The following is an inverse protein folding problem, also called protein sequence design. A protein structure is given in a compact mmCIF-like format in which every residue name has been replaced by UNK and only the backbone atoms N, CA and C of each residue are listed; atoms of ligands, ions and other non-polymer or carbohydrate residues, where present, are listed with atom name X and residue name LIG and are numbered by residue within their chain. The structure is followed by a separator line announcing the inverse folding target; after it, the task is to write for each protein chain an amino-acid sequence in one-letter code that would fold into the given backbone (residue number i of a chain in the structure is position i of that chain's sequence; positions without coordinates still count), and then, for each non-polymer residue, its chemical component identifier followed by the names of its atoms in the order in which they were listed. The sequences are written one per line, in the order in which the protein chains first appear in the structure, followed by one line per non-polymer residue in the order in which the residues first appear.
data_IF_470507711446
#
_entry.id   IF_470507711446
#
_cell.length_a   1.000
_cell.length_b   1.000
_cell.length_c   1.000
_cell.angle_alpha   90.00
_cell.angle_beta   90.00
_cell.angle_gamma   90.00
#
_symmetry.space_group_name_H-M   'P 1'
#
loop_
_entity.id
_entity.type
_entity.pdbx_description
1 polymer ?
#
# COMPACT_ATOMS: atom_id res chain seq x y z
N UNK A 1 10.41 17.91 -12.22
CA UNK A 1 9.20 16.90 -12.65
C UNK A 1 9.22 15.85 -11.76
N UNK A 2 10.15 15.23 -11.39
CA UNK A 2 10.41 13.75 -11.09
C UNK A 2 10.34 14.02 -9.49
N UNK A 3 10.55 15.51 -8.17
CA UNK A 3 10.85 14.97 -7.12
C UNK A 3 9.78 15.14 -6.14
N UNK A 4 8.62 14.69 -6.91
CA UNK A 4 7.30 13.99 -6.01
C UNK A 4 7.73 12.51 -5.74
N UNK A 5 8.81 12.28 -6.70
CA UNK A 5 9.07 10.74 -6.57
C UNK A 5 9.95 10.21 -5.59
N UNK A 6 10.56 11.16 -5.39
CA UNK A 6 11.70 10.99 -4.38
C UNK A 6 11.45 10.81 -2.90
N UNK A 7 10.00 10.82 -2.52
CA UNK A 7 9.04 10.68 -1.62
C UNK A 7 9.47 8.98 -0.86
N UNK A 8 9.26 8.30 -2.14
CA UNK A 8 8.97 7.18 -2.20
C UNK A 8 10.50 6.13 -1.83
N UNK A 9 10.18 4.92 -1.51
CA UNK A 9 11.24 4.07 -1.36
C UNK A 9 12.04 3.54 -2.77
N UNK A 10 13.05 3.10 -2.63
CA UNK A 10 14.10 3.11 -3.97
C UNK A 10 12.76 1.77 -4.83
N UNK A 11 12.75 0.89 -4.37
CA UNK A 11 11.52 -0.33 -5.22
C UNK A 11 10.30 0.43 -6.01
N UNK A 12 9.74 0.84 -5.23
CA UNK A 12 8.13 1.81 -5.45
C UNK A 12 8.75 3.18 -6.30
N UNK A 13 9.96 3.59 -6.40
CA UNK A 13 10.47 4.99 -7.14
C UNK A 13 10.99 3.90 -8.70
N UNK A 14 11.54 2.78 -8.81
CA UNK A 14 11.67 1.88 -9.49
C UNK A 14 10.71 1.22 -10.76
N UNK A 15 9.30 0.87 -9.65
CA UNK A 15 8.40 0.18 -10.29
C UNK A 15 7.60 1.60 -10.73
N UNK A 16 7.68 2.49 -10.15
CA UNK A 16 6.94 3.40 -10.76
C UNK A 16 7.47 4.04 -12.25
N UNK A 17 8.84 4.24 -12.58
CA UNK A 17 9.51 4.82 -13.71
C UNK A 17 9.34 3.85 -14.55
N UNK A 18 9.10 2.22 -14.38
CA UNK A 18 9.13 1.31 -15.27
C UNK A 18 7.38 1.15 -15.82
N UNK A 19 6.49 1.80 -15.19
CA UNK A 19 5.11 1.39 -15.24
C UNK A 19 4.43 2.41 -15.76
N UNK A 20 5.25 3.89 -15.40
CA UNK A 20 4.74 5.03 -16.10
C UNK A 20 5.62 5.43 -16.63
N UNK A 21 6.17 6.93 -17.41
CA UNK A 21 6.53 7.66 -17.99
C UNK A 21 6.61 9.20 -16.65
N UNK A 22 5.70 9.70 -16.77
CA UNK A 22 5.63 10.58 -15.57
C UNK A 22 4.55 10.87 -14.53
N UNK A 23 4.83 11.09 -13.29
CA UNK A 23 3.59 11.76 -12.65
C UNK A 23 2.82 12.77 -12.80
N UNK A 24 1.08 12.27 -12.85
CA UNK A 24 0.09 13.21 -13.23
C UNK A 24 0.39 14.29 -12.45
N UNK A 25 -0.59 15.71 -12.89
CA UNK A 25 -0.37 17.07 -11.84
C UNK A 25 -1.17 16.09 -10.70
N UNK A 26 -2.24 15.29 -10.09
CA UNK A 26 -2.61 15.32 -9.38
C UNK A 26 -1.76 14.46 -8.74
N UNK A 27 -1.17 13.20 -9.06
CA UNK A 27 -0.03 13.08 -7.84
C UNK A 27 0.99 13.71 -7.71
N UNK A 28 1.28 14.56 -8.43
CA UNK A 28 2.69 15.81 -8.14
C UNK A 28 2.22 16.36 -6.95
N UNK A 29 0.92 17.15 -7.12
CA UNK A 29 0.14 17.53 -5.77
C UNK A 29 -0.32 16.79 -4.56
N UNK A 30 -0.82 15.70 -5.08
CA UNK A 30 -1.13 15.03 -3.55
C UNK A 30 -0.02 14.39 -2.70
N UNK A 31 0.79 13.66 -3.50
CA UNK A 31 1.83 12.72 -2.56
C UNK A 31 2.87 13.50 -1.47
N UNK A 32 3.33 14.53 -1.96
CA UNK A 32 3.85 15.79 -0.45
C UNK A 32 3.32 15.65 0.46
N UNK A 33 1.79 15.91 0.62
CA UNK A 33 0.55 16.33 1.24
C UNK A 33 0.63 14.88 1.66
N UNK A 34 -0.02 13.76 1.21
CA UNK A 34 0.01 12.64 1.85
C UNK A 34 1.25 12.41 2.83
N UNK A 35 2.32 11.94 2.39
CA UNK A 35 3.62 12.03 2.45
C UNK A 35 3.93 12.43 3.91
N UNK A 36 3.39 13.66 4.05
CA UNK A 36 3.48 14.55 5.32
C UNK A 36 2.54 14.04 5.95
N UNK A 37 1.49 13.33 6.31
CA UNK A 37 0.69 12.69 6.77
C UNK A 37 -0.51 13.54 6.92
N UNK A 38 -0.54 14.49 5.59
CA UNK A 38 -1.79 15.64 5.90
C UNK A 38 -2.75 15.00 5.31
N UNK A 39 -3.89 15.35 5.38
CA UNK A 39 -5.36 15.43 4.52
C UNK A 39 -5.43 15.98 3.48
N UNK A 40 -5.86 15.16 2.38
CA UNK A 40 -5.85 15.47 0.79
C UNK A 40 -7.39 15.04 0.03
N UNK A 41 -7.96 16.67 -0.33
CA UNK A 41 -8.78 16.16 -1.53
C UNK A 41 -8.23 16.37 -2.60
N UNK A 42 -8.93 15.25 -3.02
CA UNK A 42 -7.74 15.45 -4.82
C UNK A 42 -9.09 14.75 -6.11
N UNK A 43 -9.41 16.00 -6.39
CA UNK A 43 -10.50 16.69 -7.54
C UNK A 43 -9.64 16.57 -9.10
N UNK A 44 -10.18 15.37 -9.80
CA UNK A 44 -9.49 15.21 -11.19
C UNK A 44 -10.23 14.27 -12.00
N UNK A 45 -9.92 14.63 -13.29
CA UNK A 45 -11.04 13.53 -14.03
C UNK A 45 -10.69 11.51 -13.97
N UNK A 46 -12.12 11.09 -15.08
CA UNK A 46 -11.20 9.75 -14.94
C UNK A 46 -10.25 9.41 -15.49
N UNK A 47 -9.63 8.43 -15.12
CA UNK A 47 -7.93 8.16 -15.94
C UNK A 47 -6.69 8.63 -15.68
N UNK A 48 -6.75 9.96 -14.76
CA UNK A 48 -5.73 10.78 -13.34
C UNK A 48 -5.04 10.15 -12.80
N UNK A 49 -5.04 9.08 -12.80
CA UNK A 49 -4.60 8.08 -12.25
C UNK A 49 -4.68 8.19 -10.23
N UNK A 50 -6.18 8.99 -9.87
CA UNK A 50 -6.29 9.22 -8.35
C UNK A 50 -6.27 8.25 -7.63
N UNK A 51 -6.74 7.22 -8.14
CA UNK A 51 -6.81 5.35 -7.25
C UNK A 51 -4.72 5.40 -6.78
N UNK A 52 -4.29 5.51 -7.77
CA UNK A 52 -2.72 5.58 -7.50
C UNK A 52 -1.62 6.67 -6.80
N UNK A 53 -2.70 7.42 -6.76
CA UNK A 53 -2.52 8.64 -6.14
C UNK A 53 -3.05 8.67 -4.45
N UNK A 54 -3.89 8.02 -3.85
CA UNK A 54 -4.29 8.00 -2.63
C UNK A 54 -3.05 6.63 -2.53
N UNK A 55 -3.04 5.28 -2.94
CA UNK A 55 -2.55 4.09 -2.54
C UNK A 55 -1.00 3.91 -2.43
N UNK A 56 -0.19 4.53 -3.70
CA UNK A 56 1.20 4.41 -3.38
C UNK A 56 1.70 4.79 -2.42
N UNK A 57 1.65 5.84 -1.64
CA UNK A 57 2.09 6.42 -0.75
C UNK A 57 1.57 5.08 0.53
N UNK A 58 0.84 4.78 0.52
CA UNK A 58 -0.06 3.80 1.68
C UNK A 58 0.93 2.39 1.33
N UNK A 59 0.47 1.70 0.51
CA UNK A 59 1.90 0.68 -0.11
C UNK A 59 2.92 0.89 0.11
N UNK A 60 3.66 2.24 0.07
CA UNK A 60 5.07 2.49 0.15
C UNK A 60 4.87 1.97 1.47
N UNK A 61 4.51 2.65 2.66
CA UNK A 61 4.62 2.72 4.06
C UNK A 61 4.23 1.05 4.54
N UNK A 62 3.74 0.41 3.45
CA UNK A 62 3.72 -0.96 4.56
C UNK A 62 4.22 -1.36 3.78
N UNK A 63 5.41 -1.61 2.53
CA UNK A 63 6.31 -2.06 2.20
C UNK A 63 7.68 -1.67 3.20
N UNK A 64 7.70 -0.81 3.43
CA UNK A 64 9.13 -0.26 4.11
C UNK A 64 8.79 -0.59 5.47
N UNK A 65 7.53 -0.70 6.08
CA UNK A 65 7.56 -1.12 7.73
C UNK A 65 7.14 0.20 8.37
N UNK A 66 6.89 1.67 7.69
CA UNK A 66 6.79 2.62 8.49
C UNK A 66 5.29 2.51 9.14
N UNK A 67 4.62 2.13 7.92
CA UNK A 67 3.12 1.89 9.03
C UNK A 67 3.02 1.21 9.75
N UNK A 68 3.84 0.68 10.62
CA UNK A 68 4.37 -0.06 11.77
C UNK A 68 4.97 0.68 12.35
N UNK A 69 5.64 1.67 12.35
CA UNK A 69 6.41 2.67 13.55
C UNK A 69 5.79 3.65 14.04
N UNK A 70 4.66 4.37 13.12
CA UNK A 70 3.67 5.35 13.20
C UNK A 70 2.67 4.57 14.36
N UNK A 71 2.60 3.13 14.53
CA UNK A 71 2.10 2.57 15.17
C UNK A 71 2.69 2.29 16.81
N UNK A 72 3.77 2.43 17.00
CA UNK A 72 5.26 1.72 17.77
C UNK A 72 5.52 0.05 17.77
N UNK A 73 5.24 -0.24 16.71
CA UNK A 73 5.67 -1.61 15.57
C UNK A 73 6.32 -1.54 14.89
N UNK A 74 8.12 -1.17 14.96
CA UNK A 74 8.69 -0.70 13.62
C UNK A 74 9.20 -2.26 12.87
N UNK A 75 8.62 -2.04 11.90
CA UNK A 75 9.13 -3.87 10.94
C UNK A 75 9.69 -2.53 9.77
N UNK A 76 11.67 -2.96 9.84
CA UNK A 76 11.87 -2.19 8.60
C UNK A 76 12.61 -3.71 7.49
N UNK A 77 12.27 -3.03 6.07
CA UNK A 77 12.76 -4.01 5.37
C UNK A 77 14.36 -3.94 5.38
N UNK A 78 14.55 -5.43 5.76
CA UNK A 78 15.64 -6.15 6.14
C UNK A 78 16.52 -6.57 4.79
N UNK A 79 17.56 -7.05 4.84
CA UNK A 79 18.51 -7.53 3.67
C UNK A 79 18.19 -8.79 3.25
N UNK A 80 17.65 -9.05 2.62
CA UNK A 80 17.26 -10.87 2.16
C UNK A 80 18.25 -11.61 2.67
N UNK A 81 18.28 -12.63 3.77
CA UNK A 81 19.08 -13.58 3.88
C UNK A 81 19.87 -12.96 5.74
N UNK A 82 19.31 -11.96 6.36
CA UNK A 82 19.74 -11.85 7.32
C UNK A 82 18.47 -12.53 8.58
N UNK A 83 18.85 -13.29 9.17
CA UNK A 83 18.69 -14.32 10.24
C UNK A 83 17.91 -13.52 11.32
N UNK A 84 16.44 -13.71 10.99
CA UNK A 84 15.59 -12.65 12.55
C UNK A 84 16.37 -13.71 13.92
N UNK A 85 17.25 -13.03 14.80
CA UNK A 85 17.74 -13.03 16.14
C UNK A 85 16.75 -12.55 17.16
N UNK A 86 15.63 -11.95 16.68
CA UNK A 86 14.95 -11.51 17.49
C UNK A 86 13.73 -12.14 18.00
N UNK A 87 13.34 -12.46 19.05
CA UNK A 87 12.21 -13.60 19.04
C UNK A 87 11.01 -13.21 19.07
N UNK A 88 9.88 -14.43 18.59
CA UNK A 88 8.62 -13.62 17.45
C UNK A 88 7.99 -12.98 19.15
N UNK A 89 8.27 -11.23 18.47
CA UNK A 89 7.45 -10.40 18.45
C UNK A 89 5.88 -10.74 17.63
N UNK A 90 4.78 -11.60 18.22
CA UNK A 90 3.54 -11.54 17.50
C UNK A 90 3.23 -10.11 17.12
N UNK A 91 3.35 -10.60 15.73
CA UNK A 91 2.54 -8.83 14.74
C UNK A 91 1.07 -9.10 15.29
N UNK A 92 0.40 -8.12 16.04
CA UNK A 92 -1.23 -8.14 15.99
C UNK A 92 -1.10 -8.00 14.63
N UNK A 93 -1.57 -8.35 13.73
CA UNK A 93 -1.91 -7.94 12.69
C UNK A 93 -3.26 -7.24 12.87
N UNK A 94 -3.74 -6.26 12.30
CA UNK A 94 -4.41 -5.21 11.73
C UNK A 94 -4.28 -4.52 11.02
N UNK A 95 -5.91 -3.91 10.42
CA UNK A 95 -6.14 -3.01 9.49
C UNK A 95 -5.19 -1.74 9.29
N UNK A 96 -4.12 -1.64 8.66
CA UNK A 96 -3.40 -0.36 8.71
C UNK A 96 -3.66 1.14 7.29
N UNK A 97 -4.51 0.26 6.19
CA UNK A 97 -5.27 1.00 5.27
C UNK A 97 -6.45 0.92 5.28
N UNK A 98 -7.25 1.60 5.34
CA UNK A 98 -9.13 1.48 5.02
C UNK A 98 -9.06 1.96 3.62
N UNK A 99 -10.15 1.60 2.92
CA UNK A 99 -10.79 1.99 1.41
C UNK A 99 -11.55 2.22 1.37
N UNK A 100 -12.98 2.84 1.69
CA UNK A 100 -14.27 3.44 1.40
C UNK A 100 -14.62 3.50 0.32
N UNK A 101 -15.60 2.60 -0.47
CA UNK A 101 -16.18 2.89 -1.75
C UNK A 101 -18.02 3.29 -1.68
N UNK A 102 -18.13 3.94 -1.97
CA UNK A 102 -19.26 4.30 -2.81
C UNK A 102 -20.25 3.30 -2.87
N UNK A 103 -19.84 2.06 -3.98
CA UNK A 103 -20.15 1.26 -5.11
C UNK A 103 -19.62 0.01 -4.72
N UNK A 104 -20.12 -0.73 -4.53
CA UNK A 104 -19.41 -2.38 -4.28
C UNK A 104 -18.57 -2.98 -5.46
N UNK A 105 -19.06 -2.67 -6.23
CA UNK A 105 -18.35 -2.98 -7.62
C UNK A 105 -17.01 -2.43 -8.11
N UNK A 106 -16.82 -1.31 -7.48
CA UNK A 106 -15.40 -0.32 -7.51
C UNK A 106 -14.34 -0.94 -6.58
N UNK A 107 -15.01 -1.09 -5.32
CA UNK A 107 -14.14 -2.06 -4.30
C UNK A 107 -13.41 -3.60 -4.76
N UNK A 108 -14.29 -4.11 -5.71
CA UNK A 108 -13.63 -4.93 -6.45
C UNK A 108 -12.78 -4.77 -7.55
N UNK A 109 -13.31 -3.74 -8.22
CA UNK A 109 -11.77 -3.30 -9.03
C UNK A 109 -10.61 -2.92 -8.53
N UNK A 110 -11.18 -2.15 -7.12
CA UNK A 110 -9.79 -1.87 -6.80
C UNK A 110 -8.81 -2.32 -6.49
N UNK A 111 -9.37 -3.60 -5.57
CA UNK A 111 -8.66 -4.71 -4.98
C UNK A 111 -7.77 -5.18 -6.04
N UNK A 112 -8.38 -5.41 -7.02
CA UNK A 112 -7.90 -5.89 -8.09
C UNK A 112 -6.47 -5.19 -8.63
N UNK A 113 -7.05 -3.78 -8.92
CA UNK A 113 -6.33 -2.69 -9.94
C UNK A 113 -4.87 -2.82 -8.80
N UNK A 114 -4.97 -2.80 -7.18
CA UNK A 114 -4.22 -3.03 -6.20
C UNK A 114 -2.84 -3.69 -6.45
N UNK A 115 -3.28 -4.80 -7.22
CA UNK A 115 -2.60 -6.10 -7.38
C UNK A 115 -0.93 -5.68 -7.84
N UNK A 116 -1.03 -5.10 -8.94
CA UNK A 116 -0.33 -5.05 -10.01
C UNK A 116 0.76 -4.46 -9.71
N UNK A 117 0.41 -3.04 -8.74
CA UNK A 117 1.41 -2.52 -8.11
C UNK A 117 2.03 -2.43 -6.74
N UNK A 118 1.45 -3.53 -5.82
CA UNK A 118 1.74 -4.44 -5.00
C UNK A 118 2.90 -5.57 -5.90
N UNK A 119 2.62 -6.55 -6.83
CA UNK A 119 3.42 -7.57 -7.38
C UNK A 119 4.81 -6.95 -7.94
N UNK A 120 4.56 -5.60 -8.70
CA UNK A 120 5.47 -4.89 -9.08
C UNK A 120 6.37 -4.23 -8.35
N UNK A 121 6.23 -3.54 -7.29
CA UNK A 121 7.25 -3.38 -6.16
C UNK A 121 7.70 -4.74 -5.50
N UNK A 122 6.97 -5.90 -4.80
CA UNK A 122 7.53 -6.39 -4.87
C UNK A 122 8.59 -7.58 -5.58
N UNK A 123 8.71 -7.09 -6.79
CA UNK A 123 10.01 -7.96 -7.61
C UNK A 123 10.53 -6.90 -7.96
N UNK A 124 10.63 -5.59 -7.58
CA UNK A 124 11.34 -4.49 -7.58
C UNK A 124 12.66 -4.71 -6.15
N UNK A 125 11.74 -4.96 -5.16
CA UNK A 125 12.56 -5.38 -3.52
C UNK A 125 13.49 -6.71 -3.91
N UNK A 126 13.07 -7.43 -4.12
CA UNK A 126 13.41 -8.93 -4.51
C UNK A 126 14.87 -8.45 -5.85
N UNK A 127 14.46 -7.87 -6.77
CA UNK A 127 15.67 -7.49 -7.93
C UNK A 127 17.01 -6.21 -7.02
N UNK A 128 16.36 -5.97 -5.90
CA UNK A 128 17.45 -5.12 -5.16
C UNK A 128 17.81 -5.89 -3.57
N UNK A 129 17.91 -7.15 -3.72
CA UNK A 129 17.78 -8.04 -2.54
C UNK A 129 17.93 -7.89 -1.02
N UNK A 130 15.85 -7.17 -1.50
CA UNK A 130 15.41 -6.61 -0.31
C UNK A 130 14.51 -7.84 -0.41
N UNK A 131 13.77 -8.25 1.02
CA UNK A 131 12.83 -8.92 1.24
C UNK A 131 11.40 -7.82 1.15
N UNK A 132 10.14 -8.25 0.25
CA UNK A 132 9.28 -7.63 -0.13
C UNK A 132 8.49 -8.23 1.08
N UNK A 133 7.92 -7.24 1.93
CA UNK A 133 6.33 -7.79 2.83
C UNK A 133 5.51 -8.53 1.95
N UNK A 134 4.63 -9.19 2.66
CA UNK A 134 3.16 -10.09 2.48
C UNK A 134 2.44 -8.98 2.52
N UNK A 135 1.63 -7.75 1.70
CA UNK A 135 0.79 -7.37 2.26
C UNK A 135 -0.98 -7.97 2.00
N UNK A 136 -1.58 -8.20 3.02
CA UNK A 136 -2.64 -8.85 2.89
C UNK A 136 -3.71 -7.61 2.34
N UNK A 137 -4.40 -7.74 1.30
CA UNK A 137 -5.65 -7.38 0.88
C UNK A 137 -7.02 -8.59 0.84
N UNK A 138 -8.33 -7.19 1.66
CA UNK A 138 -9.06 -8.08 1.75
C UNK A 138 -10.62 -7.50 1.37
N UNK A 139 -11.67 -7.66 0.80
CA UNK A 139 -13.15 -6.87 0.42
C UNK A 139 -13.92 -7.34 1.63
N UNK A 140 -14.72 -6.28 2.21
CA UNK A 140 -15.50 -6.66 3.09
C UNK A 140 -16.66 -5.74 2.46
N UNK A 141 -17.73 -6.34 1.84
CA UNK A 141 -19.44 -5.54 1.56
C UNK A 141 -20.20 -6.13 2.19
N UNK A 142 -21.86 -5.70 2.01
CA UNK A 142 -22.49 -6.58 1.83
C UNK A 142 -22.80 -7.75 1.74
N UNK A 143 -22.18 -8.24 0.65
CA UNK A 143 -22.07 -9.91 0.41
C UNK A 143 -21.36 -10.55 0.92
N UNK A 144 -20.37 -9.89 1.85
CA UNK A 144 -19.44 -10.90 2.42
C UNK A 144 -19.99 -11.50 3.61
N UNK A 145 -19.95 -12.92 2.78
CA UNK A 145 -20.61 -13.97 4.23
C UNK A 145 -19.91 -13.80 5.55
N UNK A 146 -21.11 -14.39 6.74
CA UNK A 146 -20.53 -14.50 7.77
C UNK A 146 -19.13 -15.30 8.19
N UNK A 147 -18.59 -16.34 7.52
CA UNK A 147 -17.36 -16.96 7.39
C UNK A 147 -16.25 -16.49 7.34
N UNK A 148 -16.45 -15.37 5.70
CA UNK A 148 -15.38 -14.44 5.54
C UNK A 148 -15.28 -13.21 6.73
N UNK A 149 -16.97 -12.85 6.81
CA UNK A 149 -15.81 -11.57 8.24
C UNK A 149 -15.59 -12.45 9.47
N UNK A 150 -15.78 -13.53 9.62
CA UNK A 150 -14.89 -13.77 10.65
C UNK A 150 -13.47 -14.27 10.23
N UNK A 151 -13.20 -14.49 9.53
CA UNK A 151 -12.10 -14.75 8.85
C UNK A 151 -11.17 -13.18 8.87
N UNK A 152 -12.05 -12.25 8.22
CA UNK A 152 -11.34 -10.78 8.08
C UNK A 152 -10.90 -10.30 9.99
N UNK A 153 -12.10 -10.69 10.77
CA UNK A 153 -11.70 -10.49 11.66
C UNK A 153 -10.69 -11.34 12.97
N UNK A 154 -10.50 -12.06 12.72
CA UNK A 154 -9.49 -13.08 12.86
C UNK A 154 -8.41 -12.87 12.55
N UNK A 155 -8.24 -12.85 11.18
CA UNK A 155 -6.49 -12.47 10.52
C UNK A 155 -6.87 -11.42 9.71
N UNK A 156 -6.82 -9.73 9.98
CA UNK A 156 -7.46 -9.11 9.92
C UNK A 156 -6.20 -8.53 8.69
N UNK A 157 -6.42 -8.17 7.43
CA UNK A 157 -5.57 -7.74 6.26
C UNK A 157 -4.73 -6.59 6.57
N UNK A 158 -3.83 -6.35 5.82
CA UNK A 158 -3.09 -4.98 5.72
C UNK A 158 -4.15 -3.81 4.90
N UNK A 159 -4.68 -3.88 3.89
CA UNK A 159 -5.67 -3.64 3.47
C UNK A 159 -6.82 -4.06 3.38
N UNK A 160 -7.92 -3.10 3.93
CA UNK A 160 -9.17 -3.31 3.76
C UNK A 160 -10.13 -2.32 2.85
N UNK A 161 -10.74 -3.35 2.02
CA UNK A 161 -11.58 -2.32 1.26
C UNK A 161 -13.04 -2.78 1.62
N UNK A 162 -13.64 -1.23 1.69
CA UNK A 162 -15.33 -1.63 2.52
C UNK A 162 -16.45 -0.95 1.24
#
# INVERSE_FOLDING_TARGET
MYECLNLFSGPTRAWFKHAFDVPTAAQSQAWPVIHAGGNALVVAPTGSGKTLCAFLSAIDRLMTGEADRLNGSGAMIAPKGAADVSGERRRTRRVKVLYVSPLKALAVDVAKNLRAPLDGIAAECEASGLAAPDIGIAIRSGDTTTRERRAIASHPPDILVT
#
